data_IF_560163679206
#
_entry.id   IF_560163679206
#
_cell.length_a   1.000
_cell.length_b   1.000
_cell.length_c   1.000
_cell.angle_alpha   90.00
_cell.angle_beta   90.00
_cell.angle_gamma   90.00
#
_symmetry.space_group_name_H-M   'P 1'
#
loop_
_entity.id
_entity.type
_entity.pdbx_description
1 polymer ?
#
# COMPACT_ATOMS: atom_id res chain seq x y z
N UNK A 1 -5.15 34.64 49.30
CA UNK A 1 -5.11 33.14 49.30
C UNK A 1 -6.36 32.47 48.51
N UNK A 2 -5.66 32.29 47.02
CA UNK A 2 -6.38 31.53 45.96
C UNK A 2 -6.17 30.17 45.84
N UNK A 3 -7.06 29.17 46.99
CA UNK A 3 -7.71 27.97 46.32
C UNK A 3 -6.69 26.81 46.54
N UNK A 4 -6.28 26.42 47.56
CA UNK A 4 -5.39 24.76 46.78
C UNK A 4 -6.61 23.51 46.28
N UNK A 5 -7.84 23.90 46.27
CA UNK A 5 -9.29 23.41 45.22
C UNK A 5 -8.81 23.29 43.89
N UNK A 6 -8.23 24.40 43.50
CA UNK A 6 -8.07 24.14 41.93
C UNK A 6 -6.74 23.59 41.83
N UNK A 7 -5.40 23.70 42.68
CA UNK A 7 -4.67 22.61 42.43
C UNK A 7 -5.09 20.80 42.29
N UNK A 8 -5.67 20.78 43.26
CA UNK A 8 -6.20 19.04 43.35
C UNK A 8 -6.87 18.75 42.24
N UNK A 9 -7.71 19.86 41.33
CA UNK A 9 -8.94 19.67 40.21
C UNK A 9 -8.04 19.39 38.96
N UNK A 10 -7.01 20.35 39.06
CA UNK A 10 -5.96 20.72 37.71
C UNK A 10 -5.02 18.78 37.92
N UNK A 11 -4.91 18.76 39.18
CA UNK A 11 -4.05 17.29 39.30
C UNK A 11 -5.07 15.93 38.91
N UNK A 12 -5.80 16.03 39.21
CA UNK A 12 -6.93 15.08 38.98
C UNK A 12 -7.45 14.86 37.49
N UNK A 13 -7.74 16.46 36.65
CA UNK A 13 -7.73 15.95 35.34
C UNK A 13 -6.65 15.63 34.78
N UNK A 14 -5.78 16.07 35.27
CA UNK A 14 -3.88 15.64 34.29
C UNK A 14 -4.37 14.22 34.64
N UNK A 15 -4.64 13.73 35.50
CA UNK A 15 -4.23 11.78 36.31
C UNK A 15 -5.60 11.28 35.11
N UNK A 16 -6.84 11.73 35.26
CA UNK A 16 -7.72 11.75 34.39
C UNK A 16 -7.11 11.18 33.04
N UNK A 17 -6.84 12.45 32.30
CA UNK A 17 -6.60 12.25 31.18
C UNK A 17 -5.42 11.57 30.49
N UNK A 18 -3.89 11.49 31.65
CA UNK A 18 -2.74 10.26 31.20
C UNK A 18 -3.63 8.89 31.45
N UNK A 19 -4.73 8.54 32.38
CA UNK A 19 -5.56 7.16 32.45
C UNK A 19 -5.93 6.96 31.05
N UNK A 20 -6.95 7.99 30.70
CA UNK A 20 -7.66 7.97 29.30
C UNK A 20 -6.63 7.16 28.78
N UNK A 21 -5.22 8.19 28.25
CA UNK A 21 -4.19 8.12 27.19
C UNK A 21 -3.12 6.58 27.24
N UNK A 22 -3.40 6.12 28.19
CA UNK A 22 -3.00 5.01 28.68
C UNK A 22 -3.99 3.70 28.08
N UNK A 23 -5.14 3.46 28.32
CA UNK A 23 -6.04 2.77 28.48
C UNK A 23 -6.55 2.96 26.59
N UNK A 24 -6.22 4.31 25.69
CA UNK A 24 -6.25 4.24 24.53
C UNK A 24 -5.04 3.55 24.03
N UNK A 25 -3.91 3.73 24.05
CA UNK A 25 -2.85 2.76 23.88
C UNK A 25 -2.45 1.29 24.15
N UNK A 26 -3.24 1.00 25.50
CA UNK A 26 -3.49 -0.57 25.45
C UNK A 26 -4.37 -0.76 24.63
N UNK A 27 -5.65 -0.56 24.49
CA UNK A 27 -6.62 -1.50 23.11
C UNK A 27 -6.02 -1.05 22.22
N UNK A 28 -5.21 0.37 21.41
CA UNK A 28 -4.98 0.20 19.91
C UNK A 28 -3.57 -0.68 20.34
N UNK A 29 -3.11 -1.60 20.78
CA UNK A 29 -1.81 -2.43 21.28
C UNK A 29 -2.34 -3.79 20.66
N UNK A 30 -3.57 -4.23 22.18
CA UNK A 30 -4.41 -5.55 22.02
C UNK A 30 -5.09 -5.92 20.47
N UNK A 31 -5.55 -4.59 19.90
CA UNK A 31 -6.66 -4.55 18.75
C UNK A 31 -5.97 -5.49 17.66
N UNK A 32 -4.60 -5.22 17.14
CA UNK A 32 -3.64 -5.65 16.06
C UNK A 32 -3.49 -7.33 16.87
N UNK A 33 -3.14 -7.24 18.10
CA UNK A 33 -2.55 -8.82 18.50
C UNK A 33 -3.65 -9.45 18.56
N UNK A 34 -4.92 -9.11 18.89
CA UNK A 34 -5.97 -10.11 18.54
C UNK A 34 -6.45 -10.41 17.04
N UNK A 35 -6.16 -9.63 15.84
CA UNK A 35 -6.31 -9.78 14.95
C UNK A 35 -5.33 -11.11 14.55
N UNK A 36 -4.16 -11.08 14.54
CA UNK A 36 -2.75 -12.17 14.87
C UNK A 36 -3.51 -13.09 15.33
N UNK A 37 -3.93 -13.09 16.76
CA UNK A 37 -4.59 -14.34 17.27
C UNK A 37 -5.45 -15.08 16.09
N UNK A 38 -6.19 -14.30 15.96
CA UNK A 38 -7.83 -14.57 15.21
C UNK A 38 -7.25 -15.39 13.67
N UNK A 39 -6.73 -14.43 13.16
CA UNK A 39 -6.26 -14.97 11.77
C UNK A 39 -4.90 -16.05 11.59
N UNK A 40 -3.77 -15.80 12.71
CA UNK A 40 -2.53 -16.67 12.76
C UNK A 40 -2.32 -17.75 13.21
N UNK A 41 -3.59 -18.34 14.14
CA UNK A 41 -3.71 -19.59 15.41
C UNK A 41 -5.37 -20.18 14.43
N UNK A 42 -5.14 -21.60 14.87
CA UNK A 42 -5.96 -21.92 14.28
C UNK A 42 -7.05 -22.00 15.26
N UNK A 43 -8.68 -21.77 15.15
CA UNK A 43 -9.98 -21.27 15.90
C UNK A 43 -10.48 -22.13 15.99
N UNK A 44 -11.26 -22.43 17.02
CA UNK A 44 -12.46 -23.46 17.59
C UNK A 44 -13.79 -22.42 17.01
N UNK A 45 -14.84 -22.95 16.68
CA UNK A 45 -15.83 -22.26 17.01
C UNK A 45 -16.58 -20.92 18.04
N UNK A 46 -15.89 -21.68 18.72
CA UNK A 46 -16.38 -20.78 20.73
C UNK A 46 -15.31 -20.01 20.52
N UNK A 47 -13.99 -20.15 20.30
CA UNK A 47 -12.79 -19.03 20.40
C UNK A 47 -13.42 -17.67 19.58
N UNK A 48 -13.51 -18.14 18.14
CA UNK A 48 -14.10 -17.17 17.44
C UNK A 48 -15.59 -16.25 17.55
N UNK A 49 -16.59 -16.55 18.51
CA UNK A 49 -17.75 -15.74 19.14
C UNK A 49 -17.19 -15.20 19.64
N UNK A 50 -15.84 -15.72 21.02
CA UNK A 50 -15.83 -15.12 22.44
C UNK A 50 -14.64 -13.81 21.90
N UNK A 51 -13.70 -14.12 20.56
CA UNK A 51 -13.05 -12.90 19.65
C UNK A 51 -13.99 -11.99 19.28
N UNK A 52 -14.74 -12.44 18.73
CA UNK A 52 -15.66 -11.79 18.23
C UNK A 52 -16.59 -10.53 19.07
N UNK A 53 -17.03 -10.90 20.32
CA UNK A 53 -17.41 -10.15 21.33
C UNK A 53 -16.49 -9.40 22.16
N UNK A 54 -15.17 -9.83 22.22
CA UNK A 54 -14.01 -9.08 22.81
C UNK A 54 -13.57 -7.71 21.98
N UNK A 55 -14.40 -7.98 20.62
CA UNK A 55 -13.66 -6.52 19.32
C UNK A 55 -14.81 -5.68 19.85
N UNK A 56 -15.83 -6.22 19.79
CA UNK A 56 -17.26 -5.15 19.85
C UNK A 56 -16.78 -4.30 21.71
N UNK A 57 -16.77 -5.64 22.42
CA UNK A 57 -15.95 -4.56 23.99
C UNK A 57 -15.12 -3.72 23.53
N UNK A 58 -13.76 -3.95 23.08
CA UNK A 58 -13.13 -2.99 22.78
C UNK A 58 -13.29 -1.91 21.91
N UNK A 59 -13.78 -2.14 21.36
CA UNK A 59 -14.48 -1.11 20.15
C UNK A 59 -15.34 0.12 21.04
N UNK A 60 -16.82 -0.62 21.98
CA UNK A 60 -16.98 0.58 22.93
C UNK A 60 -16.29 0.88 23.71
N UNK A 61 -14.96 0.65 24.45
CA UNK A 61 -14.43 0.76 25.78
C UNK A 61 -13.25 1.99 24.97
N UNK A 62 -13.18 1.79 23.29
CA UNK A 62 -12.05 2.86 22.54
C UNK A 62 -12.78 3.70 22.45
N UNK A 63 -14.50 3.77 22.17
CA UNK A 63 -14.94 5.01 21.68
C UNK A 63 -15.35 5.50 23.48
N UNK A 64 -15.86 5.17 24.20
CA UNK A 64 -15.73 5.76 25.93
C UNK A 64 -14.92 6.55 25.94
N UNK A 65 -13.16 6.34 25.81
CA UNK A 65 -12.35 6.30 26.17
C UNK A 65 -12.04 8.27 25.23
N UNK A 66 -12.27 7.99 24.33
CA UNK A 66 -12.29 9.01 22.80
C UNK A 66 -13.01 9.81 23.19
N UNK A 67 -14.37 9.61 23.81
CA UNK A 67 -15.00 10.56 23.99
C UNK A 67 -15.20 11.40 25.51
N UNK A 68 -14.85 10.45 26.62
CA UNK A 68 -13.99 11.18 27.65
C UNK A 68 -12.91 11.91 27.46
N UNK A 69 -11.75 12.01 26.53
CA UNK A 69 -10.47 12.59 26.03
C UNK A 69 -10.74 14.23 25.44
N UNK A 70 -12.17 13.76 24.71
CA UNK A 70 -12.81 15.39 24.09
C UNK A 70 -13.73 15.98 25.20
N UNK A 71 -14.56 15.46 26.05
CA UNK A 71 -14.92 15.96 27.21
C UNK A 71 -13.84 16.80 27.95
N UNK A 72 -12.93 16.04 28.33
CA UNK A 72 -11.64 16.66 29.26
C UNK A 72 -11.19 17.75 28.43
N UNK A 73 -11.21 18.40 27.23
CA UNK A 73 -10.59 18.83 26.68
C UNK A 73 -9.48 18.77 26.57
N UNK A 74 -8.49 17.77 26.53
CA UNK A 74 -7.34 17.55 26.26
C UNK A 74 -6.41 18.61 25.28
N UNK A 75 -6.10 19.53 26.06
CA UNK A 75 -4.66 20.32 25.46
C UNK A 75 -3.63 20.03 25.05
N UNK A 76 -2.98 18.76 26.04
CA UNK A 76 -2.20 18.09 26.38
C UNK A 76 -1.00 17.99 24.79
N UNK A 77 -1.76 17.28 24.19
CA UNK A 77 -1.24 17.10 22.65
C UNK A 77 -1.16 18.45 21.62
N UNK A 78 -1.18 19.95 22.38
CA UNK A 78 -1.36 20.63 21.45
C UNK A 78 0.14 21.24 21.97
N UNK A 79 1.11 20.74 22.31
CA UNK A 79 2.66 21.28 22.89
C UNK A 79 3.35 21.68 21.57
N UNK A 80 2.86 21.05 20.04
CA UNK A 80 3.94 22.05 19.11
C UNK A 80 3.27 21.85 17.76
N UNK A 81 2.47 21.59 17.90
CA UNK A 81 1.45 21.58 16.33
C UNK A 81 0.37 22.32 16.37
N UNK A 82 1.20 23.55 15.30
CA UNK A 82 -0.15 24.41 14.52
C UNK A 82 -0.81 24.04 13.54
N UNK A 83 -1.31 22.98 13.78
CA UNK A 83 -2.76 22.57 13.37
C UNK A 83 -3.70 23.53 13.59
N UNK A 84 -3.87 23.75 11.98
CA UNK A 84 -5.35 25.72 12.31
C UNK A 84 -5.87 24.93 13.05
N UNK A 85 -7.17 25.04 13.66
CA UNK A 85 -8.57 25.06 14.01
C UNK A 85 -9.54 24.30 13.44
N UNK A 86 -9.21 24.57 11.93
CA UNK A 86 -10.02 24.05 10.69
C UNK A 86 -9.50 22.07 10.43
N UNK A 87 -8.36 21.45 10.75
CA UNK A 87 -7.26 20.88 10.40
C UNK A 87 -8.13 19.42 11.45
N UNK A 88 -7.99 20.57 12.83
CA UNK A 88 -8.55 19.86 14.21
C UNK A 88 -9.58 18.94 14.21
N UNK A 89 -10.75 20.05 13.48
CA UNK A 89 -12.25 20.17 13.83
C UNK A 89 -12.60 18.85 12.65
N UNK A 90 -11.92 18.68 11.22
CA UNK A 90 -11.54 17.81 10.42
C UNK A 90 -11.33 16.38 11.18
N UNK A 91 -10.20 16.21 11.98
CA UNK A 91 -10.28 15.08 12.35
C UNK A 91 -10.34 14.86 13.29
N UNK A 92 -11.28 15.42 14.36
CA UNK A 92 -12.24 15.17 15.40
C UNK A 92 -13.71 14.94 14.77
N UNK A 93 -14.27 15.59 13.28
CA UNK A 93 -14.95 15.21 12.48
C UNK A 93 -15.10 13.81 12.19
N UNK A 94 -13.83 13.33 11.58
CA UNK A 94 -13.60 12.09 11.11
C UNK A 94 -13.91 10.94 11.74
N UNK A 95 -12.95 11.05 12.92
CA UNK A 95 -13.47 10.09 14.42
C UNK A 95 -14.89 10.30 14.27
N UNK A 96 -15.23 11.04 14.85
CA UNK A 96 -16.43 11.21 15.02
C UNK A 96 -17.20 10.33 14.05
N UNK A 97 -17.27 10.72 12.35
CA UNK A 97 -17.61 9.90 11.79
C UNK A 97 -17.69 7.95 11.66
N UNK A 98 -16.19 7.90 12.01
CA UNK A 98 -15.91 6.37 12.07
C UNK A 98 -16.52 5.73 13.04
N UNK A 99 -16.74 6.42 14.26
CA UNK A 99 -17.34 6.16 15.35
C UNK A 99 -18.79 6.07 15.75
N UNK A 100 -19.42 7.06 14.53
CA UNK A 100 -20.83 7.02 14.11
C UNK A 100 -21.23 5.54 13.04
N UNK A 101 -20.69 4.98 12.40
CA UNK A 101 -20.24 3.78 11.58
C UNK A 101 -20.22 3.17 12.51
N UNK A 102 -19.21 2.73 13.59
CA UNK A 102 -19.08 1.98 14.57
C UNK A 102 -20.62 1.54 15.58
N UNK A 103 -21.11 2.58 15.79
CA UNK A 103 -21.93 2.58 16.88
C UNK A 103 -23.58 2.64 15.83
N UNK A 104 -23.44 2.88 14.83
CA UNK A 104 -24.31 2.42 13.76
C UNK A 104 -24.41 0.27 13.08
N UNK A 105 -23.16 0.38 12.46
CA UNK A 105 -22.86 -1.38 13.26
C UNK A 105 -23.91 -2.16 14.32
N UNK A 106 -23.18 -1.74 15.10
CA UNK A 106 -23.41 -2.06 16.78
C UNK A 106 -25.31 -2.02 17.26
N UNK A 107 -25.77 -1.44 16.22
CA UNK A 107 -27.22 -1.51 16.91
C UNK A 107 -27.86 -2.43 15.55
N UNK A 108 -27.31 -2.10 14.35
CA UNK A 108 -28.18 -3.16 13.56
C UNK A 108 -27.61 -4.64 13.94
N UNK A 109 -26.03 -4.47 14.51
CA UNK A 109 -26.20 -6.62 15.13
C UNK A 109 -26.81 -6.75 16.19
N UNK A 110 -27.23 -6.25 16.94
CA UNK A 110 -28.15 -6.46 18.11
C UNK A 110 -30.12 -6.04 17.45
N UNK A 111 -30.28 -6.04 16.25
CA UNK A 111 -31.47 -6.12 15.99
C UNK A 111 -32.20 -4.78 16.44
N UNK A 112 -31.83 -3.85 16.86
CA UNK A 112 -32.51 -2.30 17.45
C UNK A 112 -33.48 -2.21 16.04
N UNK A 113 -32.63 -2.13 15.04
CA UNK A 113 -33.44 -1.86 13.53
C UNK A 113 -33.52 -2.99 12.45
N UNK A 114 -34.63 -2.61 11.85
CA UNK A 114 -35.38 -4.15 11.03
C UNK A 114 -34.74 -4.96 10.11
N UNK A 115 -34.87 -6.30 10.20
CA UNK A 115 -34.29 -7.33 10.22
C UNK A 115 -34.27 -7.65 8.45
N UNK A 116 -33.17 -6.45 7.72
CA UNK A 116 -33.33 -6.36 6.11
C UNK A 116 -31.93 -6.83 6.09
N UNK A 117 -31.76 -7.75 4.44
CA UNK A 117 -30.69 -8.73 4.10
C UNK A 117 -29.07 -7.32 3.75
N UNK A 118 -29.53 -5.99 3.64
CA UNK A 118 -28.72 -4.82 3.61
C UNK A 118 -27.98 -4.51 5.14
N UNK A 119 -28.94 -4.88 6.12
CA UNK A 119 -28.38 -4.58 7.72
C UNK A 119 -27.52 -5.49 7.92
N UNK A 120 -27.62 -7.05 7.57
CA UNK A 120 -27.29 -7.80 7.79
C UNK A 120 -25.53 -8.07 7.32
N UNK A 121 -25.08 -7.54 6.29
CA UNK A 121 -24.08 -7.04 5.13
C UNK A 121 -23.04 -6.23 5.84
N UNK A 122 -23.69 -5.31 6.50
CA UNK A 122 -23.36 -3.81 7.10
C UNK A 122 -22.85 -4.05 8.68
N UNK A 123 -23.63 -4.81 9.29
CA UNK A 123 -23.62 -5.41 10.83
C UNK A 123 -22.14 -6.22 10.94
N UNK A 124 -21.48 -6.82 9.67
CA UNK A 124 -20.66 -7.37 9.96
C UNK A 124 -19.32 -7.56 10.92
N UNK A 125 -18.99 -8.72 11.22
CA UNK A 125 -17.86 -8.54 12.37
C UNK A 125 -16.73 -8.15 12.01
N UNK A 126 -16.26 -8.35 10.32
CA UNK A 126 -15.45 -7.21 9.45
C UNK A 126 -15.35 -5.97 9.43
N UNK A 127 -16.22 -5.43 9.50
CA UNK A 127 -16.04 -3.66 9.72
C UNK A 127 -15.86 -3.34 11.15
N UNK A 128 -16.41 -3.94 12.03
CA UNK A 128 -16.19 -3.78 13.34
C UNK A 128 -14.82 -3.66 13.88
N UNK A 129 -13.93 -4.68 13.23
CA UNK A 129 -12.49 -4.88 13.34
C UNK A 129 -11.63 -4.20 12.41
N UNK A 130 -12.17 -4.15 11.37
CA UNK A 130 -11.75 -2.70 10.39
C UNK A 130 -11.56 -1.44 11.00
N UNK A 131 -12.71 -1.25 11.48
CA UNK A 131 -13.05 0.37 11.95
C UNK A 131 -11.92 0.42 13.13
N UNK A 132 -11.73 -0.43 14.45
CA UNK A 132 -10.99 -0.72 15.41
C UNK A 132 -9.74 -0.62 15.06
N UNK A 133 -8.94 -1.17 13.79
CA UNK A 133 -7.51 -0.98 13.83
C UNK A 133 -7.17 -0.06 13.01
N UNK A 134 -8.44 0.38 12.27
CA UNK A 134 -8.16 2.05 11.60
C UNK A 134 -8.07 2.61 13.23
N UNK A 135 -8.25 3.26 13.81
CA UNK A 135 -8.49 3.74 14.71
C UNK A 135 -7.36 3.38 15.61
N UNK A 136 -6.66 2.26 15.99
CA UNK A 136 -6.12 2.21 16.78
C UNK A 136 -4.38 2.35 16.09
N UNK A 137 -4.41 2.15 14.73
CA UNK A 137 -3.28 2.90 13.96
C UNK A 137 -2.81 3.97 13.84
N UNK A 138 -4.32 5.02 13.71
CA UNK A 138 -4.06 6.02 13.82
C UNK A 138 -3.66 6.84 15.08
N UNK A 139 -4.04 6.20 16.46
CA UNK A 139 -3.06 6.69 17.74
C UNK A 139 -1.99 6.06 18.09
N UNK A 140 -1.75 5.20 17.36
CA UNK A 140 -0.23 4.42 17.70
C UNK A 140 0.54 5.26 16.98
N UNK A 141 0.17 5.75 15.55
CA UNK A 141 0.93 6.61 15.05
C UNK A 141 1.35 7.97 15.26
N UNK A 142 -0.13 8.46 15.90
CA UNK A 142 0.10 9.67 17.06
C UNK A 142 1.20 9.56 17.89
N UNK A 143 1.11 8.44 18.83
CA UNK A 143 1.90 7.97 19.93
C UNK A 143 3.60 7.64 20.17
N UNK A 144 3.66 7.17 18.42
CA UNK A 144 5.38 6.91 18.00
C UNK A 144 5.19 8.67 17.48
N UNK A 145 4.78 9.06 16.78
CA UNK A 145 4.91 10.94 16.68
C UNK A 145 5.91 11.33 17.74
N UNK A 146 5.07 11.88 18.45
CA UNK A 146 5.50 12.24 19.53
C UNK A 146 6.84 11.75 20.60
N UNK A 147 7.03 10.58 20.56
CA UNK A 147 8.43 9.96 20.86
C UNK A 147 9.11 10.33 19.98
N UNK A 148 9.45 10.13 18.64
CA UNK A 148 10.01 10.01 17.33
C UNK A 148 10.81 11.66 17.03
N UNK A 149 9.75 12.61 17.47
CA UNK A 149 10.37 14.21 16.99
C UNK A 149 11.21 14.75 18.27
N UNK A 150 12.02 13.81 19.26
CA UNK A 150 12.99 14.25 20.28
C UNK A 150 14.39 13.66 19.64
N UNK A 151 14.73 14.43 19.04
CA UNK A 151 16.24 14.20 18.61
C UNK A 151 16.80 13.15 17.83
N UNK A 152 16.14 12.88 17.10
CA UNK A 152 16.47 11.57 16.21
C UNK A 152 16.18 11.98 14.45
N UNK A 153 17.69 11.70 13.72
CA UNK A 153 18.20 11.99 12.41
C UNK A 153 16.99 11.32 11.27
N UNK A 154 16.24 12.20 10.01
CA UNK A 154 15.35 11.75 9.78
C UNK A 154 15.29 10.02 8.57
N UNK A 155 16.64 9.83 8.54
CA UNK A 155 17.11 8.75 7.78
C UNK A 155 17.15 7.47 8.38
N UNK A 156 17.36 7.99 9.49
CA UNK A 156 17.41 6.74 10.67
C UNK A 156 16.38 6.13 11.08
N UNK A 157 15.40 7.02 11.24
CA UNK A 157 13.98 6.84 11.38
C UNK A 157 13.42 6.09 10.42
N UNK A 158 13.52 6.33 9.12
CA UNK A 158 12.87 6.15 7.91
C UNK A 158 13.59 4.27 7.60
N UNK A 159 15.06 4.11 8.08
CA UNK A 159 15.45 2.53 8.46
C UNK A 159 14.91 1.87 9.35
N UNK A 160 14.52 2.47 10.52
CA UNK A 160 14.42 1.90 11.59
C UNK A 160 12.81 1.39 11.24
N UNK A 161 12.17 1.96 10.56
CA UNK A 161 10.64 2.03 10.25
C UNK A 161 10.57 0.57 9.36
N UNK A 162 11.37 0.34 8.27
CA UNK A 162 11.59 -0.51 7.16
C UNK A 162 12.13 -1.58 7.89
N UNK A 163 13.10 -1.55 9.03
CA UNK A 163 13.31 -2.99 9.77
C UNK A 163 12.59 -3.49 10.67
N UNK A 164 11.49 -2.60 11.61
CA UNK A 164 10.70 -2.78 12.28
C UNK A 164 9.10 -3.37 11.43
N UNK A 165 8.92 -3.22 10.17
CA UNK A 165 7.52 -4.01 9.48
C UNK A 165 8.52 -5.12 8.54
N UNK A 166 9.83 -5.20 8.86
CA UNK A 166 10.11 -6.44 7.74
C UNK A 166 10.11 -7.61 9.55
N UNK A 167 10.95 -6.98 10.64
CA UNK A 167 10.78 -8.20 11.69
C UNK A 167 9.76 -8.10 11.99
N UNK A 168 8.55 -7.47 12.16
CA UNK A 168 7.00 -7.95 12.39
C UNK A 168 6.52 -8.64 11.21
N UNK A 169 6.50 -8.35 10.07
CA UNK A 169 5.91 -9.27 8.40
C UNK A 169 6.96 -10.72 9.09
N UNK A 170 8.09 -11.12 9.30
CA UNK A 170 8.96 -11.61 9.51
C UNK A 170 7.82 -12.44 10.69
N UNK A 171 8.23 -12.19 11.43
CA UNK A 171 6.73 -13.53 12.77
C UNK A 171 5.39 -13.21 12.39
N UNK A 172 4.94 -12.69 11.86
CA UNK A 172 3.80 -12.52 11.49
C UNK A 172 3.62 -13.91 10.07
N UNK A 173 4.29 -13.83 9.24
CA UNK A 173 4.70 -14.98 8.43
C UNK A 173 4.86 -16.28 9.30
N UNK A 174 5.54 -16.74 10.04
CA UNK A 174 5.33 -18.01 10.70
C UNK A 174 4.70 -18.28 11.75
N UNK A 175 3.50 -17.77 11.57
CA UNK A 175 1.96 -18.07 12.27
C UNK A 175 1.63 -19.09 11.67
N UNK A 176 1.08 -20.00 12.34
CA UNK A 176 0.88 -21.71 11.83
C UNK A 176 -0.43 -21.54 10.95
N UNK A 177 -0.85 -20.77 10.98
CA UNK A 177 -2.27 -20.45 9.61
C UNK A 177 -1.76 -19.95 8.13
N UNK A 178 -0.22 -19.16 8.02
CA UNK A 178 0.42 -18.43 7.57
C UNK A 178 0.90 -19.55 6.14
N UNK A 179 1.29 -21.15 6.96
CA UNK A 179 1.90 -22.18 6.16
C UNK A 179 1.66 -23.13 6.11
N UNK A 180 2.13 -24.32 5.58
CA UNK A 180 1.29 -25.38 5.34
C UNK A 180 1.66 -26.15 6.29
N UNK A 181 3.41 -26.19 6.41
CA UNK A 181 4.33 -27.05 6.98
C UNK A 181 5.56 -26.49 7.72
N UNK A 182 5.08 -25.31 8.18
CA UNK A 182 6.14 -23.90 8.94
C UNK A 182 6.75 -24.05 8.35
N UNK A 183 7.79 -22.88 8.49
CA UNK A 183 9.03 -21.87 8.26
C UNK A 183 10.15 -21.91 8.84
N UNK A 184 11.39 -21.78 8.70
CA UNK A 184 12.24 -21.37 9.24
C UNK A 184 12.46 -20.24 9.15
N UNK A 185 13.00 -19.87 10.22
CA UNK A 185 13.26 -18.54 10.41
C UNK A 185 14.03 -17.14 9.67
N UNK A 186 14.30 -18.02 8.52
CA UNK A 186 15.50 -17.67 7.91
C UNK A 186 14.52 -17.35 6.66
N UNK A 187 13.99 -17.81 6.55
CA UNK A 187 13.31 -18.24 5.03
C UNK A 187 11.93 -16.96 5.12
N UNK A 188 11.50 -17.23 6.44
CA UNK A 188 10.39 -15.93 6.56
C UNK A 188 10.74 -14.46 7.03
N UNK A 189 12.54 -14.38 7.35
CA UNK A 189 12.54 -13.16 7.21
C UNK A 189 13.30 -12.56 5.96
N UNK A 190 13.87 -13.66 5.44
CA UNK A 190 14.19 -13.49 3.67
C UNK A 190 13.04 -12.91 3.39
N UNK A 191 11.59 -13.75 3.46
CA UNK A 191 10.48 -13.26 2.47
C UNK A 191 10.19 -12.12 2.98
N UNK A 192 10.09 -12.34 3.88
CA UNK A 192 9.34 -10.50 4.51
C UNK A 192 10.19 -9.40 4.21
N UNK A 193 11.73 -9.19 4.22
CA UNK A 193 12.84 -8.49 3.62
C UNK A 193 12.28 -8.51 2.19
N UNK A 194 12.44 -9.25 1.44
CA UNK A 194 11.54 -9.52 -0.24
C UNK A 194 10.49 -8.34 -0.43
N UNK A 195 9.74 -8.95 0.76
CA UNK A 195 8.38 -8.38 0.08
C UNK A 195 8.51 -6.81 0.70
N UNK A 196 8.64 -6.30 1.50
CA UNK A 196 8.63 -4.75 2.08
C UNK A 196 9.54 -3.87 1.14
N UNK A 197 11.40 -4.82 0.97
CA UNK A 197 11.74 -3.89 0.10
C UNK A 197 11.23 -4.10 -1.73
N UNK A 198 10.15 -4.98 -1.85
CA UNK A 198 9.32 -5.32 -3.32
C UNK A 198 10.52 -5.52 -4.40
N UNK A 199 11.60 -6.71 -3.54
CA UNK A 199 12.73 -7.30 -4.63
C UNK A 199 12.22 -8.35 -5.35
N UNK A 200 10.72 -9.21 -4.68
CA UNK A 200 10.35 -10.42 -5.75
C UNK A 200 11.58 -11.74 -5.46
N UNK A 201 12.16 -11.29 -4.67
CA UNK A 201 12.95 -12.63 -4.66
C UNK A 201 12.51 -13.43 -3.15
N UNK A 202 12.18 -14.88 -3.10
CA UNK A 202 11.96 -15.88 -2.22
C UNK A 202 13.25 -17.20 -2.17
N UNK A 203 13.17 -17.26 -0.59
CA UNK A 203 14.18 -18.77 -0.92
C UNK A 203 13.07 -19.92 -0.68
N UNK A 204 11.41 -19.75 -0.68
CA UNK A 204 10.62 -21.15 -0.74
C UNK A 204 9.94 -20.80 -2.06
N UNK A 205 9.20 -21.73 -2.06
CA UNK A 205 8.16 -21.65 -3.70
C UNK A 205 7.05 -21.20 -2.43
N UNK A 206 6.02 -20.12 -3.05
CA UNK A 206 5.06 -19.44 -2.49
C UNK A 206 3.93 -20.08 -2.62
N UNK A 207 3.59 -20.44 -3.58
CA UNK A 207 2.26 -21.34 -3.76
C UNK A 207 2.25 -22.80 -2.75
N UNK A 208 3.49 -23.33 -2.80
CA UNK A 208 3.31 -24.96 -1.91
C UNK A 208 3.82 -24.30 -0.40
N UNK A 209 4.30 -23.13 -0.01
CA UNK A 209 4.55 -22.91 1.12
C UNK A 209 3.30 -22.22 2.44
N UNK A 210 3.08 -21.03 1.34
CA UNK A 210 2.00 -20.00 1.98
C UNK A 210 0.57 -20.34 1.87
N UNK A 211 -0.05 -20.82 2.92
CA UNK A 211 -1.68 -20.68 2.79
C UNK A 211 -2.18 -19.08 2.16
N UNK A 212 -3.38 -18.90 1.69
CA UNK A 212 -4.09 -17.84 1.25
C UNK A 212 -3.52 -16.79 2.37
N UNK A 213 -4.02 -17.13 3.67
CA UNK A 213 -4.08 -16.06 4.59
C UNK A 213 -2.03 -15.58 4.64
N UNK A 214 -1.20 -16.47 4.59
CA UNK A 214 0.28 -16.04 4.29
C UNK A 214 0.63 -14.98 2.96
N UNK A 215 -0.08 -15.70 2.18
CA UNK A 215 -0.22 -14.86 0.56
C UNK A 215 -0.60 -13.27 0.69
N UNK A 216 -1.81 -13.13 1.81
CA UNK A 216 -2.57 -11.92 2.01
C UNK A 216 -1.67 -11.27 2.96
N UNK A 217 -0.69 -11.70 4.18
CA UNK A 217 0.63 -11.18 4.69
C UNK A 217 1.35 -10.31 3.49
N UNK A 218 1.87 -11.43 2.67
CA UNK A 218 2.72 -10.77 2.13
C UNK A 218 2.35 -9.62 0.79
N UNK A 219 1.39 -9.79 0.43
CA UNK A 219 0.62 -8.60 -0.03
C UNK A 219 0.53 -7.34 0.80
N UNK A 220 -0.08 -7.54 1.65
CA UNK A 220 -0.13 -5.84 2.56
C UNK A 220 1.65 -5.44 3.00
N UNK A 221 2.91 -6.59 3.06
CA UNK A 221 3.50 -6.35 3.18
C UNK A 221 4.53 -5.43 1.87
N UNK A 222 4.35 -5.81 0.58
CA UNK A 222 4.22 -5.53 -0.47
C UNK A 222 3.71 -4.19 -0.63
N UNK A 223 2.35 -3.67 -0.09
CA UNK A 223 1.54 -2.35 -0.54
C UNK A 223 2.44 -1.63 0.33
N UNK A 224 2.98 -2.06 1.58
CA UNK A 224 3.92 -1.19 2.37
C UNK A 224 5.16 -0.42 2.12
N UNK A 225 5.59 -1.81 1.56
CA UNK A 225 6.85 -1.39 0.20
C UNK A 225 6.98 -0.61 -0.40
N UNK A 226 5.73 -0.79 -1.17
CA UNK A 226 5.46 0.31 -2.60
C UNK A 226 4.90 1.39 -2.22
N UNK A 227 4.10 1.19 -1.40
CA UNK A 227 3.51 2.89 -0.56
C UNK A 227 4.51 3.30 -0.05
N UNK A 228 5.60 3.16 0.74
CA UNK A 228 6.23 3.33 1.78
C UNK A 228 7.04 4.56 1.91
N UNK A 229 7.93 3.63 0.73
CA UNK A 229 9.18 4.83 -0.05
C UNK A 229 8.47 6.23 -0.55
N UNK A 230 7.35 6.03 -1.29
CA UNK A 230 6.19 7.46 -1.47
C UNK A 230 5.88 7.80 -0.12
N UNK A 231 5.08 7.59 0.35
CA UNK A 231 4.23 8.13 1.56
C UNK A 231 5.22 8.25 2.84
N UNK A 232 5.91 7.47 3.53
CA UNK A 232 6.49 8.00 4.52
C UNK A 232 7.73 8.96 4.51
N UNK A 233 8.30 9.19 3.67
CA UNK A 233 9.07 10.14 2.90
C UNK A 233 8.71 11.29 2.98
N UNK A 234 7.17 11.36 2.48
CA UNK A 234 6.09 12.58 2.03
C UNK A 234 5.41 12.92 3.08
N UNK A 235 5.07 11.85 4.00
CA UNK A 235 4.86 11.83 5.60
C UNK A 235 5.80 12.70 6.51
N UNK A 236 7.05 11.99 6.72
CA UNK A 236 7.97 12.64 7.40
C UNK A 236 8.85 13.82 6.68
N UNK A 237 8.36 14.64 5.64
CA UNK A 237 8.85 15.75 5.35
C UNK A 237 7.23 16.71 5.99
N UNK A 238 6.53 16.28 6.37
CA UNK A 238 4.66 17.30 6.71
C UNK A 238 5.39 17.11 8.28
N UNK A 239 5.61 16.43 9.03
CA UNK A 239 6.29 16.43 10.25
C UNK A 239 7.21 17.19 10.43
N UNK A 240 8.01 17.38 9.96
CA UNK A 240 9.70 17.84 9.62
C UNK A 240 9.32 19.17 9.51
N UNK A 241 8.81 19.52 8.59
CA UNK A 241 8.25 21.01 7.93
C UNK A 241 7.48 21.40 9.00
N UNK A 242 6.64 21.19 10.00
CA UNK A 242 6.37 22.04 11.08
C UNK A 242 7.36 22.46 11.62
N UNK A 243 8.20 22.16 12.14
CA UNK A 243 9.29 22.21 13.34
C UNK A 243 10.61 23.07 13.07
N UNK A 244 10.99 23.09 11.86
CA UNK A 244 12.41 23.50 11.26
C UNK A 244 12.73 24.50 10.47
N UNK A 245 13.65 25.31 10.82
CA UNK A 245 13.79 26.36 10.52
C UNK A 245 13.26 26.47 8.49
N UNK A 246 13.25 27.73 8.29
CA UNK A 246 13.44 27.67 6.48
C UNK A 246 14.73 26.76 5.73
N UNK A 247 15.49 26.62 6.47
CA UNK A 247 16.97 25.93 6.00
C UNK A 247 16.68 25.28 5.43
N UNK A 248 16.48 24.22 7.38
CA UNK A 248 16.23 22.77 7.37
C UNK A 248 14.60 21.99 5.96
N UNK A 249 13.65 23.38 6.04
CA UNK A 249 12.40 22.93 5.18
C UNK A 249 12.68 23.06 3.71
N UNK A 250 13.92 24.20 3.29
CA UNK A 250 14.71 23.80 1.86
C UNK A 250 15.37 22.70 2.18
N UNK A 251 16.35 22.26 2.61
CA UNK A 251 17.02 20.70 2.51
C UNK A 251 15.73 19.27 2.27
N UNK A 252 14.67 19.57 2.87
CA UNK A 252 13.85 18.52 2.85
C UNK A 252 13.13 19.24 1.52
N UNK A 253 12.83 19.89 0.96
CA UNK A 253 12.49 20.06 -0.38
C UNK A 253 13.49 19.65 -1.23
N UNK A 254 14.55 19.49 -1.40
CA UNK A 254 15.41 19.31 -1.96
C UNK A 254 15.20 17.48 -2.40
N UNK A 255 14.77 17.12 -1.29
CA UNK A 255 14.63 15.28 -1.04
C UNK A 255 13.14 15.54 -1.95
N UNK A 256 12.64 16.24 -1.77
CA UNK A 256 10.57 16.61 -2.19
C UNK A 256 10.74 17.72 -3.64
N UNK A 257 11.08 16.72 -4.98
CA UNK A 257 10.78 17.58 -5.95
C UNK A 257 8.93 17.95 -6.08
N UNK A 258 8.53 18.78 -5.10
CA UNK A 258 7.07 18.92 -5.21
C UNK A 258 7.01 20.45 -4.93
N UNK A 259 6.93 21.54 -6.14
CA UNK A 259 6.81 22.75 -5.72
C UNK A 259 5.66 23.01 -5.03
N UNK A 260 5.21 22.67 -3.89
CA UNK A 260 4.02 23.80 -2.82
C UNK A 260 4.28 23.39 -1.60
N UNK A 261 5.13 23.95 -0.87
CA UNK A 261 5.54 24.59 0.47
C UNK A 261 4.02 23.82 1.30
N UNK A 262 2.99 24.03 1.38
CA UNK A 262 1.86 23.57 1.73
C UNK A 262 0.75 22.08 1.47
N UNK A 263 0.98 22.11 0.34
CA UNK A 263 0.48 20.61 -0.61
C UNK A 263 0.52 19.56 0.01
N UNK A 264 1.28 19.01 0.95
CA UNK A 264 1.98 17.14 0.99
C UNK A 264 0.82 16.59 1.47
N UNK A 265 -0.22 17.02 2.36
CA UNK A 265 -1.28 16.02 2.46
C UNK A 265 -2.04 15.75 1.41
N UNK A 266 -2.40 16.72 0.63
CA UNK A 266 -3.15 16.29 -0.35
C UNK A 266 -2.20 16.17 -1.45
N UNK A 267 -0.90 15.85 -1.76
CA UNK A 267 -0.03 14.88 -2.56
C UNK A 267 -0.22 13.39 -2.09
N UNK A 268 -0.13 13.40 -0.88
CA UNK A 268 -0.38 11.70 -0.09
C UNK A 268 -1.65 11.21 -0.18
N UNK A 269 -3.01 11.90 0.01
CA UNK A 269 -4.11 11.39 -0.38
C UNK A 269 -4.16 10.92 -2.17
N UNK A 270 -3.53 12.34 -3.04
CA UNK A 270 -3.58 11.75 -4.40
C UNK A 270 -2.93 10.64 -4.24
N UNK A 271 -1.74 10.22 -4.00
CA UNK A 271 -0.55 9.31 -4.32
C UNK A 271 -1.78 8.02 -3.67
N UNK A 272 -2.24 7.66 -2.78
CA UNK A 272 -3.11 6.45 -2.07
C UNK A 272 -3.97 6.30 -3.13
N UNK A 273 -4.96 7.90 -3.61
CA UNK A 273 -6.11 7.07 -4.74
C UNK A 273 -5.72 6.92 -6.11
N UNK A 274 -4.31 7.67 -6.39
CA UNK A 274 -4.23 6.95 -8.29
C UNK A 274 -3.53 5.41 -7.76
N UNK A 275 -3.01 5.44 -6.87
CA UNK A 275 -2.39 3.92 -6.84
C UNK A 275 -3.59 2.56 -6.58
N UNK A 276 -4.35 3.16 -5.35
CA UNK A 276 -5.70 1.86 -5.58
C UNK A 276 -6.97 1.93 -6.76
N UNK A 277 -6.40 3.37 -7.68
CA UNK A 277 -7.07 3.25 -9.05
C UNK A 277 -7.17 2.26 -10.03
N UNK A 278 -5.72 2.66 -10.06
CA UNK A 278 -4.56 1.97 -10.82
C UNK A 278 -4.81 0.51 -10.71
N UNK A 279 -4.55 -0.07 -9.44
CA UNK A 279 -4.43 -1.47 -9.08
C UNK A 279 -5.93 -1.99 -9.37
N UNK A 280 -6.80 -1.38 -9.19
CA UNK A 280 -8.58 -1.88 -8.92
C UNK A 280 -8.00 -2.19 -10.75
N UNK A 281 -8.42 -1.04 -10.86
CA UNK A 281 -8.26 -1.21 -12.54
C UNK A 281 -7.76 -2.23 -12.97
N UNK A 282 -6.24 -2.59 -12.99
CA UNK A 282 -5.40 -3.87 -13.43
C UNK A 282 -6.01 -5.27 -12.60
N UNK A 283 -6.69 -5.37 -11.51
CA UNK A 283 -7.56 -6.85 -10.87
C UNK A 283 -8.83 -6.84 -11.82
N UNK A 284 -9.07 -5.37 -12.66
CA UNK A 284 -10.65 -5.81 -12.80
C UNK A 284 -10.37 -6.73 -14.33
N UNK A 285 -8.96 -5.99 -14.93
CA UNK A 285 -8.73 -6.44 -16.64
C UNK A 285 -7.78 -7.69 -16.07
N UNK A 286 -7.31 -8.03 -15.80
CA UNK A 286 -6.94 -9.13 -15.20
C UNK A 286 -7.84 -10.53 -14.57
N UNK A 287 -9.03 -10.20 -13.84
CA UNK A 287 -9.90 -10.59 -13.84
C UNK A 287 -10.66 -11.26 -14.64
N UNK A 288 -11.12 -9.88 -16.05
CA UNK A 288 -11.53 -10.48 -17.20
C UNK A 288 -11.12 -11.03 -17.98
N UNK A 289 -9.49 -11.67 -17.87
CA UNK A 289 -8.57 -12.70 -18.65
C UNK A 289 -9.00 -14.08 -18.09
N UNK A 290 -8.88 -14.42 -17.02
CA UNK A 290 -8.42 -15.41 -15.86
C UNK A 290 -9.86 -16.26 -16.01
N UNK A 291 -10.88 -14.99 -15.98
CA UNK A 291 -12.69 -15.42 -15.53
C UNK A 291 -12.93 -16.97 -16.52
N UNK A 292 -13.42 -17.47 -15.89
CA UNK A 292 -13.83 -18.75 -16.82
C UNK A 292 -13.14 -19.83 -17.21
N UNK A 293 -11.71 -19.73 -16.73
CA UNK A 293 -10.75 -20.92 -16.57
C UNK A 293 -10.69 -22.06 -15.80
N UNK A 294 -10.53 -22.87 -16.00
CA UNK A 294 -10.42 -24.35 -15.33
C UNK A 294 -9.71 -24.34 -13.70
N UNK A 295 -8.59 -23.23 -14.29
CA UNK A 295 -7.71 -23.70 -13.15
C UNK A 295 -8.28 -22.60 -11.98
N UNK A 296 -9.32 -21.63 -12.09
CA UNK A 296 -9.48 -20.74 -11.84
C UNK A 296 -10.93 -20.64 -11.57
N UNK A 297 -11.35 -22.21 -11.68
CA UNK A 297 -13.15 -22.12 -11.24
C UNK A 297 -13.86 -21.44 -9.97
N UNK A 298 -13.26 -21.51 -9.08
CA UNK A 298 -13.98 -20.51 -7.91
C UNK A 298 -13.85 -19.36 -8.66
N UNK A 299 -14.72 -18.37 -8.22
CA UNK A 299 -14.43 -16.85 -8.60
C UNK A 299 -13.76 -16.24 -7.36
N UNK A 300 -13.62 -17.03 -6.43
CA UNK A 300 -12.96 -16.41 -4.96
C UNK A 300 -11.65 -16.50 -5.68
N UNK A 301 -10.99 -17.56 -6.03
CA UNK A 301 -9.59 -17.81 -6.44
C UNK A 301 -9.19 -17.03 -7.69
N UNK A 302 -9.92 -16.38 -8.56
CA UNK A 302 -9.80 -15.79 -9.87
C UNK A 302 -9.92 -13.85 -8.77
N UNK A 303 -10.55 -13.84 -8.36
CA UNK A 303 -10.29 -12.61 -7.92
C UNK A 303 -9.29 -12.53 -6.79
N UNK A 304 -8.90 -13.34 -6.37
CA UNK A 304 -7.42 -12.99 -5.49
C UNK A 304 -6.54 -13.10 -6.20
N UNK A 305 -5.86 -14.53 -6.77
CA UNK A 305 -5.21 -14.09 -8.20
C UNK A 305 -4.84 -12.51 -8.73
N UNK A 306 -6.14 -11.78 -9.30
CA UNK A 306 -5.83 -10.49 -9.87
C UNK A 306 -5.74 -9.24 -8.90
N UNK A 307 -6.03 -9.70 -7.98
CA UNK A 307 -5.83 -8.19 -6.96
C UNK A 307 -4.27 -8.41 -6.44
N UNK A 308 -3.82 -9.93 -6.31
CA UNK A 308 -2.60 -10.04 -5.53
C UNK A 308 -1.28 -9.60 -6.89
N UNK A 309 -1.66 -10.19 -7.82
CA UNK A 309 -0.72 -9.95 -9.54
C UNK A 309 -0.50 -8.05 -9.74
N UNK A 310 -2.77 -7.70 -9.24
CA UNK A 310 -2.29 -6.40 -9.86
C UNK A 310 -1.48 -5.93 -8.81
N UNK A 311 -1.41 -5.59 -7.65
CA UNK A 311 -0.55 -4.89 -5.96
C UNK A 311 0.61 -5.22 -6.64
N UNK A 312 1.01 -6.86 -6.85
CA UNK A 312 2.27 -6.75 -7.08
C UNK A 312 3.12 -6.10 -8.45
N UNK A 313 2.46 -6.38 -9.54
CA UNK A 313 3.14 -5.60 -10.44
C UNK A 313 2.91 -4.26 -10.21
N UNK A 314 2.02 -3.35 -9.76
CA UNK A 314 2.26 -2.10 -9.66
C UNK A 314 3.10 -2.22 -8.60
N UNK A 315 3.37 -2.06 -7.39
CA UNK A 315 4.58 -2.19 -6.58
C UNK A 315 5.83 -2.84 -7.16
N UNK A 316 5.84 -3.62 -8.49
CA UNK A 316 7.05 -4.11 -9.10
C UNK A 316 7.48 -5.22 -8.00
N UNK A 317 6.46 -5.54 -7.60
CA UNK A 317 7.24 -7.06 -5.98
C UNK A 317 7.83 -8.33 -6.71
N UNK A 318 7.10 -8.46 -8.24
CA UNK A 318 7.91 -10.05 -8.12
C UNK A 318 7.06 -11.23 -8.31
N UNK A 319 6.24 -10.70 -7.16
CA UNK A 319 5.67 -11.82 -6.41
C UNK A 319 4.63 -12.41 -7.03
N UNK A 320 4.34 -13.54 -7.20
CA UNK A 320 3.15 -14.63 -7.90
C UNK A 320 2.74 -15.40 -6.83
N UNK A 321 1.14 -15.76 -7.14
CA UNK A 321 0.51 -17.13 -6.50
C UNK A 321 1.21 -18.23 -7.17
N UNK A 322 1.54 -18.15 -8.09
CA UNK A 322 2.14 -19.47 -9.37
C UNK A 322 3.15 -19.86 -8.76
N UNK A 323 3.23 -21.02 -8.34
CA UNK A 323 4.91 -21.82 -8.55
C UNK A 323 5.71 -21.29 -9.76
N UNK A 324 5.32 -21.27 -10.71
CA UNK A 324 6.48 -21.25 -11.91
C UNK A 324 6.71 -19.41 -12.16
N UNK A 325 5.85 -18.34 -10.82
CA UNK A 325 5.49 -17.38 -11.44
C UNK A 325 4.52 -17.15 -12.63
N UNK A 326 5.05 -16.02 -13.43
CA UNK A 326 4.07 -15.90 -15.02
C UNK A 326 4.19 -17.10 -16.36
N UNK A 327 5.31 -17.87 -15.86
CA UNK A 327 5.50 -18.68 -16.55
C UNK A 327 4.75 -20.20 -16.38
N UNK A 328 4.22 -20.36 -15.45
CA UNK A 328 2.97 -21.18 -15.22
C UNK A 328 1.93 -21.55 -16.04
N UNK A 329 1.77 -22.94 -16.30
CA UNK A 329 0.65 -23.37 -17.42
C UNK A 329 -0.47 -22.72 -17.49
N UNK A 330 -1.11 -22.11 -16.30
CA UNK A 330 -2.25 -22.13 -16.30
C UNK A 330 -2.64 -20.31 -16.51
N UNK A 331 -1.12 -19.80 -16.84
CA UNK A 331 -1.16 -18.22 -17.98
C UNK A 331 -0.47 -17.61 -18.08
N UNK A 332 0.45 -18.64 -19.16
CA UNK A 332 2.22 -18.41 -19.59
C UNK A 332 1.38 -18.12 -20.80
N UNK A 333 0.36 -18.84 -21.93
CA UNK A 333 -0.02 -19.10 -23.05
C UNK A 333 -1.65 -17.85 -23.41
N UNK A 334 -1.71 -16.78 -22.32
CA UNK A 334 -2.89 -15.95 -22.27
C UNK A 334 -2.08 -14.36 -22.34
N UNK A 335 -1.40 -14.58 -23.63
CA UNK A 335 -1.04 -12.82 -23.95
C UNK A 335 -1.72 -11.78 -23.08
N UNK A 336 -3.14 -11.47 -22.63
CA UNK A 336 -3.66 -10.23 -21.91
C UNK A 336 -2.91 -10.22 -20.61
N UNK A 337 -2.43 -11.72 -19.77
CA UNK A 337 -1.76 -11.21 -18.40
C UNK A 337 -0.34 -10.46 -18.59
N UNK A 338 0.95 -11.29 -19.12
CA UNK A 338 1.87 -10.28 -19.59
C UNK A 338 1.68 -8.90 -19.82
N UNK A 339 0.61 -8.78 -21.00
CA UNK A 339 0.15 -7.50 -21.35
C UNK A 339 -0.33 -6.60 -20.40
N UNK A 340 -1.32 -6.78 -19.42
CA UNK A 340 -1.70 -5.95 -17.64
C UNK A 340 -0.82 -5.49 -17.39
N UNK A 341 -0.08 -6.78 -16.61
CA UNK A 341 1.11 -7.00 -16.06
C UNK A 341 2.67 -5.65 -16.45
N UNK A 342 2.89 -5.87 -17.42
CA UNK A 342 3.50 -4.75 -17.66
C UNK A 342 3.09 -3.48 -18.08
N UNK A 343 1.91 -3.04 -18.36
CA UNK A 343 1.05 -1.71 -18.18
C UNK A 343 1.47 -1.02 -16.42
N UNK A 344 1.03 -2.39 -15.43
CA UNK A 344 0.80 -1.76 -13.91
C UNK A 344 2.44 -1.63 -13.54
N UNK A 345 3.60 -2.67 -14.26
CA UNK A 345 4.92 -2.32 -13.73
C UNK A 345 5.24 -0.99 -14.28
N UNK A 346 4.79 -0.47 -15.59
CA UNK A 346 5.21 0.95 -16.11
C UNK A 346 4.72 1.89 -15.33
N UNK A 347 3.73 1.72 -14.84
CA UNK A 347 2.33 2.80 -14.34
C UNK A 347 3.10 3.13 -12.51
N UNK A 348 3.59 1.87 -12.11
CA UNK A 348 4.28 2.33 -10.46
C UNK A 348 5.49 2.59 -10.92
N UNK A 349 6.67 2.15 -12.27
CA UNK A 349 8.17 2.80 -11.96
C UNK A 349 8.22 3.94 -12.92
N UNK A 350 7.02 4.90 -13.08
CA UNK A 350 7.29 6.13 -13.89
C UNK A 350 7.25 6.76 -12.65
N UNK A 351 7.07 6.51 -11.63
CA UNK A 351 6.97 7.55 -10.29
C UNK A 351 5.86 8.70 -9.80
N UNK A 352 5.53 8.97 -8.65
CA UNK A 352 4.32 9.22 -8.43
C UNK A 352 3.91 11.06 -9.58
N UNK A 353 5.37 11.58 -9.16
CA UNK A 353 5.23 13.15 -9.86
C UNK A 353 5.28 13.14 -10.96
N UNK A 354 6.12 12.16 -12.01
CA UNK A 354 5.42 12.13 -13.44
C UNK A 354 3.89 11.97 -13.86
N UNK A 355 3.82 10.87 -13.13
CA UNK A 355 2.48 10.55 -13.68
C UNK A 355 1.35 11.60 -12.81
N UNK A 356 1.42 12.51 -12.01
CA UNK A 356 0.76 13.57 -11.60
C UNK A 356 0.83 14.18 -12.69
N UNK A 357 1.97 14.35 -13.32
CA UNK A 357 2.04 16.00 -14.33
C UNK A 357 1.23 15.28 -15.41
N UNK A 358 1.20 13.96 -15.92
CA UNK A 358 1.28 13.31 -17.49
C UNK A 358 -0.74 13.78 -16.83
N UNK A 359 -1.23 13.31 -15.76
CA UNK A 359 -2.74 12.88 -15.93
C UNK A 359 -3.53 14.93 -15.81
N UNK A 360 -2.20 15.63 -15.42
CA UNK A 360 -2.81 16.95 -15.25
C UNK A 360 -3.24 17.07 -16.77
N UNK A 361 -2.30 16.75 -17.46
CA UNK A 361 -1.82 17.27 -19.06
C UNK A 361 -3.49 16.65 -19.79
N UNK A 362 -3.56 15.35 -19.88
CA UNK A 362 -4.26 14.51 -20.18
C UNK A 362 -5.63 15.04 -19.58
N UNK A 363 -5.92 15.44 -18.51
CA UNK A 363 -7.49 15.64 -17.87
C UNK A 363 -7.71 16.65 -18.78
N UNK A 364 -6.52 17.77 -18.54
CA UNK A 364 -6.19 19.05 -19.54
C UNK A 364 -6.96 18.67 -20.92
N UNK A 365 -6.70 17.98 -21.73
CA UNK A 365 -6.48 17.33 -22.93
C UNK A 365 -8.52 16.87 -23.31
N UNK A 366 -9.06 16.29 -22.49
CA UNK A 366 -9.77 15.77 -21.94
C UNK A 366 -11.13 16.55 -21.74
N UNK A 367 -11.10 17.36 -21.02
CA UNK A 367 -11.64 18.44 -20.60
C UNK A 367 -11.77 19.59 -21.91
N UNK A 368 -10.78 19.73 -22.76
CA UNK A 368 -10.70 20.38 -24.69
C UNK A 368 -11.62 19.46 -25.36
N UNK A 369 -11.50 17.98 -25.12
CA UNK A 369 -12.52 17.34 -26.18
C UNK A 369 -13.91 17.57 -25.84
N UNK A 370 -14.02 17.49 -23.87
CA UNK A 370 -15.78 17.32 -23.59
C UNK A 370 -16.23 18.77 -24.19
N UNK A 371 -15.17 20.16 -23.86
CA UNK A 371 -15.79 21.24 -24.39
C UNK A 371 -15.83 21.47 -25.36
N UNK A 372 -14.87 21.02 -26.79
CA UNK A 372 -14.85 21.12 -27.98
C UNK A 372 -16.46 19.91 -28.55
N UNK A 373 -17.17 18.99 -27.94
CA UNK A 373 -17.95 18.21 -27.77
C UNK A 373 -18.97 19.21 -27.48
N UNK A 374 -18.92 20.06 -26.53
CA UNK A 374 -20.08 20.79 -25.66
C UNK A 374 -19.84 22.40 -26.32
N UNK A 375 -19.46 22.71 -27.86
CA UNK A 375 -19.14 23.66 -28.51
C UNK A 375 -18.91 24.79 -27.25
N UNK A 376 -18.11 25.13 -26.57
CA UNK A 376 -17.35 25.82 -26.04
C UNK A 376 -15.73 26.13 -26.33
N UNK A 377 -15.96 27.58 -25.55
CA UNK A 377 -14.51 27.92 -26.10
C UNK A 377 -13.18 27.02 -25.71
N UNK A 378 -12.46 26.27 -26.28
CA UNK A 378 -11.11 26.22 -26.08
C UNK A 378 -10.16 27.22 -24.97
N UNK A 379 -9.65 26.32 -24.19
CA UNK A 379 -8.65 27.22 -22.64
C UNK A 379 -6.99 26.93 -23.27
N UNK A 380 -6.30 27.21 -24.00
CA UNK A 380 -5.26 27.12 -24.53
C UNK A 380 -4.44 27.59 -23.10
N UNK A 381 -3.71 26.44 -22.22
CA UNK A 381 -2.92 26.78 -21.31
C UNK A 381 -1.74 26.29 -21.93
N UNK A 382 -0.19 26.82 -21.49
CA UNK A 382 1.13 26.18 -22.03
C UNK A 382 1.03 24.96 -21.04
N UNK A 383 2.34 24.18 -22.80
CA UNK A 383 2.33 22.61 -22.05
C UNK A 383 3.33 22.44 -21.08
N UNK A 384 3.40 22.82 -19.73
CA UNK A 384 4.48 22.78 -18.81
C UNK A 384 4.46 21.08 -18.38
N UNK A 385 5.20 20.80 -19.46
CA UNK A 385 5.89 19.41 -18.82
C UNK A 385 7.18 19.71 -18.01
N UNK A 386 7.06 19.11 -16.72
CA UNK A 386 8.48 19.23 -16.41
C UNK A 386 9.79 18.76 -16.86
N UNK A 387 11.17 19.39 -16.61
CA UNK A 387 11.60 18.78 -17.60
C UNK A 387 12.55 17.18 -16.97
N UNK A 388 12.56 17.11 -16.28
CA UNK A 388 12.32 16.00 -14.99
C UNK A 388 11.47 15.11 -15.99
N UNK A 389 9.89 15.05 -16.21
CA UNK A 389 8.82 14.03 -16.57
C UNK A 389 9.43 13.70 -18.28
N UNK A 390 10.07 15.03 -18.80
CA UNK A 390 10.29 14.96 -20.11
C UNK A 390 11.34 14.03 -20.51
N UNK A 391 12.24 13.81 -19.66
CA UNK A 391 13.59 13.48 -19.58
C UNK A 391 13.66 11.66 -19.08
N UNK A 392 12.51 11.61 -18.38
CA UNK A 392 12.44 9.92 -18.08
C UNK A 392 11.34 9.60 -18.60
N UNK A 393 10.57 10.30 -19.15
CA UNK A 393 9.62 9.61 -19.80
C UNK A 393 10.17 9.09 -21.40
N UNK A 394 10.77 9.90 -22.10
CA UNK A 394 12.11 9.42 -23.03
C UNK A 394 12.56 8.29 -23.08
N UNK A 395 13.58 8.63 -21.78
CA UNK A 395 14.05 7.03 -21.88
C UNK A 395 14.03 5.87 -21.60
N UNK A 396 12.57 6.01 -20.99
CA UNK A 396 11.39 5.24 -20.35
C UNK A 396 11.12 4.22 -21.60
N UNK A 397 10.77 5.07 -22.15
CA UNK A 397 10.15 4.91 -24.06
C UNK A 397 11.32 4.34 -24.87
N UNK A 398 12.38 4.84 -25.00
CA UNK A 398 13.41 4.32 -25.74
C UNK A 398 14.18 3.09 -25.06
N UNK A 399 14.59 2.97 -24.01
CA UNK A 399 14.83 1.42 -22.92
C UNK A 399 13.81 0.56 -23.31
N UNK A 400 12.74 0.67 -22.95
CA UNK A 400 11.35 -0.20 -23.24
C UNK A 400 11.63 -0.88 -24.84
N UNK A 401 11.30 0.10 -25.44
CA UNK A 401 11.31 -0.35 -27.34
C UNK A 401 12.61 -1.32 -27.51
N UNK A 402 14.07 -0.66 -27.00
CA UNK A 402 15.11 -1.24 -27.52
C UNK A 402 15.18 -2.60 -27.13
N UNK A 403 14.71 -2.75 -25.74
CA UNK A 403 15.11 -3.98 -25.28
C UNK A 403 13.68 -4.67 -25.91
N UNK A 404 12.68 -4.20 -26.45
CA UNK A 404 11.62 -5.44 -26.65
C UNK A 404 12.01 -5.58 -27.71
N UNK A 405 12.40 -4.99 -29.04
CA UNK A 405 13.18 -5.29 -30.15
C UNK A 405 14.00 -5.59 -30.54
N UNK A 406 14.95 -6.10 -29.46
CA UNK A 406 15.92 -7.36 -29.11
C UNK A 406 15.32 -8.08 -28.59
N UNK A 407 14.61 -8.46 -27.58
CA UNK A 407 13.95 -9.42 -27.00
C UNK A 407 13.23 -10.40 -28.29
N UNK A 408 12.58 -9.58 -29.07
CA UNK A 408 11.42 -9.85 -30.43
C UNK A 408 12.86 -10.85 -31.30
N UNK A 409 13.95 -10.27 -31.77
CA UNK A 409 14.59 -10.49 -32.46
C UNK A 409 15.43 -11.79 -31.96
N UNK A 410 16.34 -11.98 -31.01
CA UNK A 410 17.21 -12.66 -30.00
C UNK A 410 16.15 -13.79 -29.84
N UNK A 411 15.05 -13.79 -29.47
CA UNK A 411 14.13 -14.79 -28.63
C UNK A 411 13.06 -15.50 -29.55
N UNK A 412 13.03 -14.99 -30.36
CA UNK A 412 11.69 -15.17 -31.40
C UNK A 412 11.60 -17.08 -32.17
N UNK A 413 13.01 -17.14 -31.78
CA UNK A 413 12.67 -18.76 -31.76
C UNK A 413 13.61 -19.90 -30.84
N UNK A 414 13.59 -19.12 -29.92
CA UNK A 414 14.44 -19.44 -28.84
C UNK A 414 12.97 -19.32 -27.29
N UNK A 415 13.48 -18.54 -26.26
CA UNK A 415 12.44 -18.91 -25.19
C UNK A 415 11.01 -18.42 -25.43
N UNK A 416 10.91 -17.66 -26.92
CA UNK A 416 9.40 -17.30 -27.00
C UNK A 416 9.26 -18.69 -27.99
N UNK A 417 9.30 -19.73 -28.47
CA UNK A 417 9.11 -20.33 -29.67
C UNK A 417 7.46 -21.21 -29.60
N UNK A 418 7.73 -21.18 -28.24
CA UNK A 418 6.45 -21.74 -27.95
C UNK A 418 4.73 -20.94 -27.56
N UNK A 419 5.11 -19.86 -27.96
CA UNK A 419 3.82 -18.86 -27.31
C UNK A 419 3.26 -18.64 -29.44
N UNK A 420 2.05 -17.96 -29.68
CA UNK A 420 1.67 -17.60 -30.32
C UNK A 420 2.00 -16.24 -30.75
N UNK A 421 1.74 -15.82 -32.42
CA UNK A 421 2.21 -14.66 -32.61
C UNK A 421 1.97 -13.65 -31.54
N UNK A 422 0.64 -13.12 -30.94
CA UNK A 422 0.36 -12.27 -29.90
C UNK A 422 1.34 -12.91 -28.70
N UNK A 423 1.59 -13.83 -28.39
CA UNK A 423 2.12 -14.29 -27.09
C UNK A 423 3.34 -13.96 -27.24
N UNK A 424 4.20 -13.80 -28.37
CA UNK A 424 5.47 -13.79 -28.59
C UNK A 424 5.43 -12.24 -28.29
N UNK A 425 4.92 -11.60 -28.80
CA UNK A 425 4.68 -9.68 -28.51
C UNK A 425 4.53 -9.29 -27.21
N UNK A 426 3.64 -9.97 -26.31
CA UNK A 426 3.34 -9.91 -24.81
C UNK A 426 4.60 -10.41 -24.19
N UNK A 427 5.06 -11.55 -24.14
CA UNK A 427 5.94 -12.22 -23.46
C UNK A 427 7.24 -11.40 -23.74
N UNK A 428 7.98 -11.09 -24.99
CA UNK A 428 8.66 -10.35 -25.20
C UNK A 428 8.40 -8.67 -24.57
N UNK A 429 7.32 -8.66 -25.05
CA UNK A 429 7.02 -7.35 -24.14
C UNK A 429 7.57 -7.11 -22.30
N UNK A 430 6.95 -8.28 -21.90
CA UNK A 430 7.13 -8.34 -20.52
C UNK A 430 8.59 -8.40 -20.27
N UNK A 431 9.27 -9.33 -20.99
CA UNK A 431 10.76 -9.60 -20.74
C UNK A 431 11.61 -8.38 -20.93
N UNK A 432 11.31 -7.79 -21.55
CA UNK A 432 11.60 -5.67 -21.92
C UNK A 432 10.89 -5.11 -20.93
N UNK A 433 10.02 -4.84 -19.87
CA UNK A 433 10.06 -4.30 -18.66
C UNK A 433 9.76 -5.04 -17.50
N UNK A 434 10.11 -5.73 -17.61
CA UNK A 434 10.48 -6.78 -15.53
C UNK A 434 11.65 -6.33 -15.49
N UNK A 435 12.64 -6.41 -16.47
CA UNK A 435 14.23 -5.95 -15.93
C UNK A 435 14.28 -4.48 -15.27
N UNK A 436 13.18 -3.68 -15.19
CA UNK A 436 13.72 -2.47 -14.80
C UNK A 436 12.85 -2.78 -13.03
N UNK A 437 13.28 -3.83 -11.96
CA UNK A 437 12.77 -4.34 -10.67
C UNK A 437 11.30 -4.69 -10.72
N UNK A 438 10.90 -4.99 -11.52
CA UNK A 438 9.80 -5.50 -11.69
C UNK A 438 9.70 -7.44 -10.97
N UNK A 439 10.41 -8.28 -11.43
CA UNK A 439 10.94 -9.99 -10.93
C UNK A 439 9.57 -10.47 -11.52
N UNK A 440 8.73 -10.16 -12.66
CA UNK A 440 7.79 -11.06 -13.07
C UNK A 440 8.31 -11.89 -14.52
N UNK A 441 8.73 -13.41 -14.14
CA UNK A 441 9.10 -14.30 -15.28
C UNK A 441 7.80 -14.67 -15.93
N UNK A 442 7.72 -14.35 -17.31
CA UNK A 442 6.97 -14.72 -18.35
C UNK A 442 7.80 -15.51 -19.16
N UNK A 443 9.24 -16.51 -19.31
CA UNK A 443 9.53 -17.12 -20.13
C UNK A 443 11.14 -18.20 -19.53
N UNK A 444 10.89 -19.26 -19.64
CA UNK A 444 12.01 -20.06 -19.18
C UNK A 444 13.05 -19.06 -19.34
N UNK A 445 13.74 -18.82 -17.95
CA UNK A 445 15.04 -17.78 -18.14
C UNK A 445 16.05 -18.65 -18.11
N UNK A 446 16.11 -20.47 -18.26
CA UNK A 446 17.21 -21.02 -18.21
C UNK A 446 17.05 -21.44 -19.65
N UNK A 447 16.58 -21.05 -20.64
CA UNK A 447 16.49 -21.38 -22.19
C UNK A 447 16.76 -19.78 -22.74
N UNK A 448 17.19 -18.57 -22.04
CA UNK A 448 17.26 -17.54 -23.01
C UNK A 448 18.93 -17.73 -23.08
N UNK A 449 19.32 -17.14 -24.22
CA UNK A 449 20.36 -16.63 -25.19
C UNK A 449 21.25 -16.05 -23.61
N UNK A 450 22.49 -16.53 -23.41
CA UNK A 450 23.77 -16.10 -22.37
C UNK A 450 23.38 -14.29 -22.99
N UNK A 451 23.71 -14.39 -24.15
CA UNK A 451 23.69 -12.25 -24.83
C UNK A 451 22.29 -11.73 -24.04
N UNK A 452 21.23 -12.71 -24.18
CA UNK A 452 20.29 -11.67 -23.37
C UNK A 452 20.16 -11.51 -22.24
N UNK A 453 20.56 -12.39 -21.54
CA UNK A 453 20.72 -12.39 -19.94
C UNK A 453 21.79 -11.37 -19.59
N UNK A 454 22.71 -11.32 -20.41
CA UNK A 454 23.79 -10.04 -20.50
C UNK A 454 23.31 -8.45 -20.02
N UNK A 455 22.27 -8.72 -21.46
CA UNK A 455 21.36 -7.21 -21.39
C UNK A 455 20.72 -7.02 -20.23
N UNK A 456 19.96 -8.33 -19.84
CA UNK A 456 18.58 -8.52 -19.01
C UNK A 456 19.18 -7.67 -17.49
N UNK A 457 20.83 -7.80 -17.16
CA UNK A 457 21.51 -7.88 -16.51
C UNK A 457 21.74 -5.96 -16.11
N UNK A 458 22.07 -5.77 -17.20
CA UNK A 458 22.69 -4.27 -17.85
C UNK A 458 20.96 -3.93 -17.44
N UNK A 459 20.02 -4.06 -18.12
CA UNK A 459 18.90 -3.47 -17.56
C UNK A 459 18.39 -3.17 -16.06
N UNK A 460 18.16 -4.24 -15.45
CA UNK A 460 18.67 -4.20 -14.18
C UNK A 460 19.21 -3.14 -13.42
N UNK A 461 20.50 -2.93 -13.48
CA UNK A 461 21.20 -2.27 -13.23
C UNK A 461 20.14 -0.51 -13.67
N UNK A 462 19.73 -0.09 -14.59
CA UNK A 462 19.22 0.94 -15.02
C UNK A 462 17.98 0.67 -14.89
N UNK A 463 17.41 1.22 -13.18
CA UNK A 463 16.38 0.97 -12.37
C UNK A 463 14.89 2.04 -12.82
N UNK A 464 13.91 2.10 -12.34
CA UNK A 464 12.94 2.97 -12.67
C UNK A 464 13.12 4.34 -12.46
N UNK A 465 12.11 5.20 -12.41
CA UNK A 465 12.24 6.60 -12.59
C UNK A 465 12.13 6.76 -10.78
N UNK A 466 13.00 8.34 -10.59
CA UNK A 466 13.08 9.21 -9.44
C UNK A 466 11.45 8.95 -8.57
N UNK A 467 11.42 8.91 -7.18
CA UNK A 467 9.99 8.55 -6.94
C UNK A 467 9.14 7.95 -7.28
N UNK A 468 9.23 6.73 -7.53
CA UNK A 468 8.33 5.39 -8.07
C UNK A 468 8.71 4.45 -6.85
N UNK A 469 7.90 3.72 -7.19
CA UNK A 469 7.96 2.04 -6.52
C UNK A 469 9.24 1.19 -6.60
N UNK A 470 9.67 1.36 -7.92
CA UNK A 470 11.24 0.93 -8.44
C UNK A 470 12.25 1.39 -7.74
N UNK A 471 13.34 0.15 -7.59
CA UNK A 471 14.84 0.85 -6.56
C UNK A 471 15.72 0.25 -7.18
N UNK A 472 16.51 0.80 -8.00
CA UNK A 472 17.72 0.90 -8.47
C UNK A 472 18.48 2.35 -8.71
N UNK A 473 19.66 2.31 -9.49
CA UNK A 473 20.15 3.34 -9.75
C UNK A 473 19.36 4.30 -10.59
N UNK A 474 19.36 5.58 -10.21
CA UNK A 474 18.03 6.50 -10.94
C UNK A 474 18.73 7.84 -11.61
#
# INVERSE_FOLDING_TARGET
MKQPAGRFLRHLHQWALRLVGVLILLISIAAPLGVVYMFGFPQTPLTLRYLETGYQGLLILMWLALTLRVLLGDRSADGNVRLGRRNRTILIGAYAALTLIAIFNLALRHRWLAPDAFLDTVSAPWLIIATLLIVSFLELARAVSGILSRRVNPSSILAGSFLLIIFIGSGLLMLPNCTYRGLAYADSLFTAASAVCVTGLSTVNMAETFTVTGQVVILILIQIGGLGIMTITSFFGLFFMGQTSLRSQLRLGDLFSSDKMGGLGKTLVKIIVVTFSVEALGAVLLYGVVDGRPEFASGGRTLFFSVFHSVSAFCNAGFSTLPGNLYDPAVRHLWGVPAIVSWLVICGGIGFPIFSNFLSVAGRKAGNIVRFIRRRPLVRRPRQWSLNSYIVLKTTAILIAGAWGYMLVAEWNHSLAEFSFMGKLSQGFLAAVTPRTAGFNGVDMQRMLPATLVLTTVLMWIGGAPQSTAGASR
#
